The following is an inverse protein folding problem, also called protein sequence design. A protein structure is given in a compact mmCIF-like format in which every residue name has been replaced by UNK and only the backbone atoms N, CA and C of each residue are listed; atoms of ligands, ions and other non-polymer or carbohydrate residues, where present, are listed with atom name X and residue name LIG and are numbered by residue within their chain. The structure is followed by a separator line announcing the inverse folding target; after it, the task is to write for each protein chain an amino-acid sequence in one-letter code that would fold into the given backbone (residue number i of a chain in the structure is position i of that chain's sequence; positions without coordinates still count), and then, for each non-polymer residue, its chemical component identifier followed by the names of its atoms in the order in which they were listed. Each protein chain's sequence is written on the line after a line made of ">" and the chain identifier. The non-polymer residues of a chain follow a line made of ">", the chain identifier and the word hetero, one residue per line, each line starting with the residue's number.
data_IF_470501219521
#
_entry.id   IF_470501219521
#
_cell.length_a   1.000
_cell.length_b   1.000
_cell.length_c   1.000
_cell.angle_alpha   90.00
_cell.angle_beta   90.00
_cell.angle_gamma   90.00
#
_symmetry.space_group_name_H-M   'P 1'
#
loop_
_entity.id
_entity.type
_entity.pdbx_description
1 polymer ?
#
# COMPACT_ATOMS: atom_id res chain seq x y z
N UNK A 1 39.89 -3.25 -15.24
CA UNK A 1 39.88 -3.01 -14.30
C UNK A 1 38.43 -2.39 -14.16
N UNK A 2 37.52 -3.37 -13.67
CA UNK A 2 36.07 -3.40 -14.11
C UNK A 2 35.77 -3.05 -12.59
N UNK A 3 36.50 -3.56 -11.08
CA UNK A 3 36.37 -2.74 -9.90
C UNK A 3 36.48 -1.30 -9.70
N UNK A 4 37.03 -0.53 -10.09
CA UNK A 4 37.34 0.84 -10.21
C UNK A 4 36.21 1.53 -10.15
N UNK A 5 35.28 1.50 -11.41
CA UNK A 5 34.00 1.70 -11.97
C UNK A 5 33.17 1.30 -10.69
N UNK A 6 33.04 0.28 -10.29
CA UNK A 6 31.84 -0.06 -9.16
C UNK A 6 31.93 0.31 -8.03
N UNK A 7 33.21 0.84 -7.56
CA UNK A 7 33.44 1.16 -6.15
C UNK A 7 32.88 2.91 -6.59
N UNK A 8 33.34 3.41 -7.17
CA UNK A 8 33.08 5.07 -7.79
C UNK A 8 31.69 5.25 -7.87
N UNK A 9 30.95 4.05 -8.08
CA UNK A 9 29.25 4.12 -8.36
C UNK A 9 29.01 3.97 -7.34
N UNK A 10 29.06 3.02 -6.59
CA UNK A 10 28.93 2.93 -5.14
C UNK A 10 29.05 4.05 -4.09
N UNK A 11 30.05 4.45 -4.06
CA UNK A 11 30.41 5.54 -3.48
C UNK A 11 29.41 7.08 -3.97
N UNK A 12 29.24 7.21 -4.68
CA UNK A 12 28.44 8.46 -5.52
C UNK A 12 27.12 7.92 -5.09
N UNK A 13 26.51 6.95 -5.41
CA UNK A 13 25.20 6.69 -4.71
C UNK A 13 25.33 6.64 -3.14
N UNK A 14 26.45 6.44 -2.65
CA UNK A 14 25.99 6.17 -1.05
C UNK A 14 26.16 7.87 -0.99
N UNK A 15 26.31 8.47 -1.17
CA UNK A 15 26.57 10.12 -1.21
C UNK A 15 25.20 10.98 -1.64
N UNK A 16 24.62 10.69 -2.60
CA UNK A 16 23.49 10.85 -3.22
C UNK A 16 21.91 9.90 -3.01
N UNK A 17 22.44 9.25 -2.37
CA UNK A 17 20.77 8.36 -2.21
C UNK A 17 19.71 9.07 -0.80
N UNK A 18 18.62 9.69 -1.83
CA UNK A 18 17.82 10.01 -0.74
C UNK A 18 16.63 8.49 -0.22
N UNK A 19 16.94 8.01 0.83
CA UNK A 19 15.61 7.03 1.15
C UNK A 19 14.59 7.50 0.89
N UNK A 20 12.96 6.71 0.32
CA UNK A 20 12.04 7.23 0.58
C UNK A 20 11.67 7.57 2.15
N UNK A 21 10.41 8.72 1.84
CA UNK A 21 9.78 9.55 3.47
C UNK A 21 8.72 8.28 3.85
N UNK A 22 8.24 7.50 3.32
CA UNK A 22 6.70 5.85 3.34
C UNK A 22 7.80 4.75 2.85
N UNK A 23 7.15 3.62 3.45
CA UNK A 23 7.41 2.24 2.64
C UNK A 23 7.16 1.33 3.58
N UNK A 24 6.62 0.18 2.86
CA UNK A 24 6.30 -0.84 3.79
C UNK A 24 8.00 -1.29 4.46
N UNK A 25 9.02 -1.35 4.29
CA UNK A 25 10.30 -1.53 5.16
C UNK A 25 11.16 -0.18 5.19
N UNK A 26 10.74 0.87 4.98
CA UNK A 26 11.28 1.96 5.33
C UNK A 26 11.46 2.25 7.10
N UNK A 27 10.58 1.62 8.06
CA UNK A 27 10.54 1.70 9.54
C UNK A 27 10.72 0.34 10.08
N UNK A 28 10.57 -0.76 9.26
CA UNK A 28 10.73 -2.13 9.64
C UNK A 28 11.31 -2.99 8.07
N UNK A 29 12.49 -3.50 8.49
CA UNK A 29 12.98 -4.48 7.42
C UNK A 29 12.81 -5.85 7.64
N UNK A 30 12.57 -6.67 6.44
CA UNK A 30 12.64 -7.82 6.26
C UNK A 30 13.75 -8.88 7.16
N UNK A 31 13.30 -9.72 8.11
CA UNK A 31 14.32 -10.31 8.97
C UNK A 31 14.62 -11.72 8.10
N UNK A 32 15.95 -12.48 7.99
CA UNK A 32 16.53 -13.65 7.14
C UNK A 32 17.45 -14.15 7.97
N UNK A 33 17.19 -15.65 8.31
CA UNK A 33 18.29 -16.45 8.54
C UNK A 33 18.98 -17.50 7.35
N UNK A 34 19.50 -18.21 7.80
CA UNK A 34 20.06 -19.18 6.59
C UNK A 34 18.95 -19.97 5.82
N UNK A 35 18.01 -19.80 6.26
CA UNK A 35 17.19 -20.53 5.24
C UNK A 35 16.04 -19.30 4.79
N UNK A 36 16.37 -18.49 4.93
CA UNK A 36 16.05 -17.31 4.21
C UNK A 36 14.91 -16.30 4.68
N UNK A 37 14.30 -15.55 4.29
CA UNK A 37 13.06 -14.40 5.10
C UNK A 37 12.23 -15.67 5.79
N UNK A 38 12.89 -15.18 6.98
CA UNK A 38 11.85 -15.66 8.36
C UNK A 38 10.47 -14.38 8.66
N UNK A 39 11.04 -12.82 8.55
CA UNK A 39 9.35 -12.36 8.71
C UNK A 39 9.66 -10.99 7.71
N UNK A 40 7.98 -10.81 7.44
CA UNK A 40 7.96 -9.47 6.24
C UNK A 40 7.33 -8.38 7.54
N UNK A 41 7.45 -7.11 7.49
CA UNK A 41 6.31 -5.84 7.87
C UNK A 41 4.83 -6.55 7.69
N UNK A 42 3.95 -6.16 8.97
CA UNK A 42 2.60 -6.40 8.21
C UNK A 42 2.63 -5.74 6.71
N UNK A 43 1.28 -6.30 6.43
CA UNK A 43 0.70 -5.59 4.77
C UNK A 43 0.32 -4.81 5.42
N UNK A 44 0.51 -3.91 3.95
CA UNK A 44 -0.86 -1.94 4.23
C UNK A 44 -2.13 -2.68 3.94
N UNK A 45 -3.46 -2.27 5.06
CA UNK A 45 -4.63 -2.50 4.28
C UNK A 45 -5.07 -2.08 3.54
N UNK A 46 -6.14 -2.69 2.29
CA UNK A 46 -6.63 -2.22 1.20
C UNK A 46 -7.59 -1.63 0.90
N UNK A 47 -7.64 -0.20 0.88
CA UNK A 47 -8.79 0.36 0.27
C UNK A 47 -9.81 0.19 0.16
N UNK A 48 -9.64 -0.64 -1.45
CA UNK A 48 -10.50 -1.16 -2.25
C UNK A 48 -11.84 -2.01 -1.81
N UNK A 49 -11.71 -2.66 -0.64
CA UNK A 49 -12.73 -3.33 0.69
C UNK A 49 -13.58 -1.97 1.03
N UNK A 50 -12.55 -1.13 1.41
CA UNK A 50 -13.48 0.23 2.68
C UNK A 50 -14.77 0.80 1.42
N UNK A 51 -14.06 0.82 0.49
CA UNK A 51 -14.67 1.47 -1.34
C UNK A 51 -15.88 0.72 -1.29
N UNK A 52 -15.76 -0.87 -1.68
CA UNK A 52 -16.95 -1.28 -1.77
C UNK A 52 -18.00 -1.77 -0.96
N UNK A 53 -17.77 -1.58 0.24
CA UNK A 53 -18.53 -1.65 1.48
C UNK A 53 -19.16 -0.34 1.61
N UNK A 54 -18.46 1.07 1.75
CA UNK A 54 -19.13 1.99 0.97
C UNK A 54 -20.01 2.64 0.37
N UNK A 55 -20.18 1.65 -1.22
CA UNK A 55 -19.97 1.73 -1.54
C UNK A 55 -21.61 0.98 -2.16
N UNK A 56 -21.49 -0.13 -1.35
CA UNK A 56 -22.67 -1.12 -1.64
C UNK A 56 -23.75 -0.34 -0.72
N UNK A 57 -23.65 0.18 0.87
CA UNK A 57 -24.18 0.96 1.74
C UNK A 57 -24.66 2.35 1.00
N UNK A 58 -24.16 2.70 0.40
CA UNK A 58 -24.84 3.91 -0.55
C UNK A 58 -25.47 3.34 -1.12
N UNK A 59 -26.00 2.40 -2.28
CA UNK A 59 -26.53 1.97 -3.17
C UNK A 59 -27.80 1.71 -2.19
N UNK A 60 -27.79 0.67 -1.34
CA UNK A 60 -28.67 0.52 -0.25
C UNK A 60 -29.84 1.49 -0.60
N UNK A 61 -29.07 2.75 0.66
CA UNK A 61 -29.87 3.58 1.18
C UNK A 61 -30.81 4.42 0.23
N UNK A 62 -29.98 4.49 -1.60
CA UNK A 62 -30.50 5.57 -2.36
C UNK A 62 -31.56 4.57 -3.18
N UNK A 63 -31.83 3.49 -2.90
CA UNK A 63 -32.77 2.55 -3.71
C UNK A 63 -33.73 2.71 -2.33
N UNK A 64 -33.88 2.35 -1.19
CA UNK A 64 -34.77 2.38 0.21
C UNK A 64 -35.54 3.87 -0.29
N UNK A 65 -34.80 4.85 -0.39
CA UNK A 65 -35.35 6.45 -0.42
C UNK A 65 -35.74 6.67 -1.65
N UNK A 66 -35.63 5.75 -2.98
CA UNK A 66 -36.31 5.65 -4.02
C UNK A 66 -37.54 5.37 -4.07
N UNK A 67 -37.93 4.32 -3.30
CA UNK A 67 -38.54 3.25 -3.02
C UNK A 67 -39.88 4.11 -2.08
N UNK A 68 -39.12 4.75 -1.07
CA UNK A 68 -40.29 5.33 -0.27
C UNK A 68 -41.06 6.81 -0.82
N UNK A 69 -40.08 7.35 -1.42
CA UNK A 69 -41.36 8.08 -2.55
C UNK A 69 -41.56 7.63 -3.33
N UNK A 70 -41.21 6.81 -4.37
CA UNK A 70 -42.48 5.76 -5.47
C UNK A 70 -43.65 5.56 -4.35
N UNK A 71 -43.64 5.22 -3.44
CA UNK A 71 -44.85 4.83 -2.56
C UNK A 71 -45.43 6.25 -2.30
N UNK A 72 -45.36 7.51 -1.70
CA UNK A 72 -45.59 8.77 -1.15
C UNK A 72 -46.15 9.29 -2.77
N UNK A 73 -46.17 9.23 -3.69
CA UNK A 73 -46.59 9.48 -5.39
C UNK A 73 -47.68 8.56 -5.85
N UNK A 74 -47.94 7.58 -5.40
CA UNK A 74 -48.99 6.77 -5.13
C UNK A 74 -50.39 6.75 -4.37
#
# INVERSE_FOLDING_TARGET
>A
PITDHAADRLERFAQTFAPPAHGRYVRQPARTDENGVVALPPPVPDPVAKVIVGATLAACAGLMVAQLRKRRRS
#
